data_IF_164207167710
#
_entry.id   IF_164207167710
#
_cell.length_a   1.000
_cell.length_b   1.000
_cell.length_c   1.000
_cell.angle_alpha   90.00
_cell.angle_beta   90.00
_cell.angle_gamma   90.00
#
_symmetry.space_group_name_H-M   'P 1'
#
loop_
_entity.id
_entity.type
_entity.pdbx_description
1 polymer ?
#
# COMPACT_ATOMS: atom_id res chain seq x y z
N UNK A 1 8.46 26.94 17.63
CA UNK A 1 8.38 26.05 17.14
C UNK A 1 7.09 24.38 17.12
N UNK A 2 5.90 25.22 16.43
CA UNK A 2 4.83 24.54 16.53
C UNK A 2 5.12 24.23 15.37
N UNK A 3 5.22 22.65 15.52
CA UNK A 3 5.28 21.30 14.07
C UNK A 3 3.69 21.16 13.98
N UNK A 4 3.44 21.50 12.49
CA UNK A 4 2.11 21.48 11.91
C UNK A 4 1.50 20.23 12.43
N UNK A 5 0.78 19.88 12.95
CA UNK A 5 -0.21 18.65 13.73
C UNK A 5 -1.29 18.97 12.94
N UNK A 6 -1.91 18.29 12.07
CA UNK A 6 -3.29 18.66 12.02
C UNK A 6 -2.82 19.23 9.86
N UNK A 7 -3.13 18.09 9.39
CA UNK A 7 -3.80 17.54 8.15
C UNK A 7 -3.24 16.16 7.35
N UNK A 8 -1.85 16.16 7.41
CA UNK A 8 -1.06 15.28 6.81
C UNK A 8 0.05 14.33 7.49
N UNK A 9 0.25 13.33 8.52
CA UNK A 9 0.92 13.02 8.80
C UNK A 9 2.09 11.72 7.73
N UNK A 10 2.90 12.25 7.31
CA UNK A 10 3.67 11.41 6.48
C UNK A 10 4.42 10.57 7.52
N UNK A 11 4.80 9.12 7.38
CA UNK A 11 5.15 7.96 8.05
C UNK A 11 6.61 7.70 7.59
N UNK A 12 7.94 7.65 7.88
CA UNK A 12 9.16 7.30 7.24
C UNK A 12 9.18 5.64 7.36
N UNK A 13 8.17 5.04 8.13
CA UNK A 13 8.09 3.42 8.02
C UNK A 13 6.74 3.28 8.66
N UNK A 14 5.97 2.32 7.92
CA UNK A 14 4.88 1.37 7.97
C UNK A 14 5.28 0.72 9.05
N UNK A 15 5.11 1.04 10.34
CA UNK A 15 5.37 0.06 11.58
C UNK A 15 4.17 0.52 12.93
N UNK A 16 4.43 -0.28 13.32
CA UNK A 16 3.02 -0.31 14.82
C UNK A 16 3.34 1.22 15.38
N UNK A 17 4.58 1.35 15.79
CA UNK A 17 4.51 3.19 16.73
C UNK A 17 4.26 4.17 15.81
N UNK A 18 4.48 4.17 14.65
CA UNK A 18 4.30 5.24 13.71
C UNK A 18 2.58 5.33 13.30
N UNK A 19 2.16 4.18 13.19
CA UNK A 19 0.68 4.17 13.71
C UNK A 19 -0.11 4.79 14.43
N UNK A 20 0.49 4.20 15.90
CA UNK A 20 -0.10 5.02 17.27
C UNK A 20 -0.28 6.10 17.20
N UNK A 21 1.16 6.74 16.62
CA UNK A 21 1.04 8.35 16.41
C UNK A 21 0.34 8.77 15.98
N UNK A 22 0.13 8.49 14.83
CA UNK A 22 -1.42 9.30 14.07
C UNK A 22 -2.38 8.66 14.63
N UNK A 23 -2.77 7.54 15.40
CA UNK A 23 -4.06 7.59 15.77
C UNK A 23 -4.41 7.93 17.04
N UNK A 24 -3.17 8.62 17.65
CA UNK A 24 -3.81 8.97 18.88
C UNK A 24 -3.95 10.70 18.55
N UNK A 25 -4.03 11.04 17.69
CA UNK A 25 -4.40 12.45 17.59
C UNK A 25 -5.28 12.69 16.96
N UNK A 26 -6.34 11.30 16.51
CA UNK A 26 -8.06 11.24 16.33
C UNK A 26 -8.83 10.23 17.47
N UNK A 27 -9.91 10.85 17.30
CA UNK A 27 -11.05 10.35 17.70
C UNK A 27 -11.46 9.10 17.23
N UNK A 28 -11.39 7.81 18.41
CA UNK A 28 -11.75 6.92 18.18
C UNK A 28 -13.13 6.72 17.08
N UNK A 29 -13.19 6.01 15.86
CA UNK A 29 -14.39 5.50 14.67
C UNK A 29 -15.26 4.52 15.01
N UNK A 30 -15.94 4.34 15.29
CA UNK A 30 -17.32 3.16 15.35
C UNK A 30 -16.52 2.11 14.64
N UNK A 31 -16.12 2.28 13.41
CA UNK A 31 -15.71 1.10 12.14
C UNK A 31 -14.25 1.89 11.86
N UNK A 32 -13.14 1.46 11.20
CA UNK A 32 -11.89 1.38 10.66
C UNK A 32 -12.30 0.21 9.35
N UNK A 33 -11.61 1.00 8.25
CA UNK A 33 -11.59 0.22 7.45
C UNK A 33 -10.09 -0.08 6.72
N UNK A 34 -9.35 -1.35 6.80
CA UNK A 34 -8.48 -1.02 6.05
C UNK A 34 -8.20 -2.26 4.84
N UNK A 35 -6.55 -2.28 4.71
CA UNK A 35 -6.19 -2.77 3.28
C UNK A 35 -5.82 -3.90 3.43
N UNK A 36 -5.24 -3.67 5.25
CA UNK A 36 -4.13 -4.90 5.00
C UNK A 36 -3.29 -4.95 6.42
N UNK A 37 -2.86 -3.32 6.77
CA UNK A 37 -0.98 -3.92 6.77
C UNK A 37 -1.57 -4.47 8.90
N UNK A 38 -0.04 -4.76 8.74
CA UNK A 38 0.05 -5.76 10.17
C UNK A 38 0.14 -5.14 11.34
N UNK A 39 0.91 -3.68 11.10
CA UNK A 39 1.26 -3.10 11.81
C UNK A 39 0.02 -2.15 12.29
N UNK A 40 -0.78 -1.58 11.01
CA UNK A 40 -2.10 -0.40 11.18
C UNK A 40 -2.73 -1.19 12.30
N UNK A 41 -3.45 -2.75 11.75
CA UNK A 41 -4.10 -3.61 12.69
C UNK A 41 -3.90 -3.95 13.85
N UNK A 42 -2.32 -3.84 14.23
CA UNK A 42 -2.29 -3.84 15.63
C UNK A 42 -1.97 -2.65 16.34
N UNK A 43 -1.98 -1.81 15.76
CA UNK A 43 -1.83 -0.33 16.49
C UNK A 43 -3.16 0.18 16.94
N UNK A 44 -4.28 0.01 15.86
CA UNK A 44 -5.70 0.19 15.55
C UNK A 44 -6.17 -0.67 17.01
N UNK A 45 -5.58 -2.36 16.94
CA UNK A 45 -6.09 -2.89 18.36
C UNK A 45 -5.52 -2.08 19.81
N UNK A 46 -4.45 -1.64 19.81
CA UNK A 46 -3.79 -0.79 21.13
C UNK A 46 -4.53 0.30 21.56
N UNK A 47 -4.73 1.21 20.41
CA UNK A 47 -5.15 2.73 21.12
C UNK A 47 -6.84 2.70 20.01
N UNK A 48 -7.40 1.65 20.13
CA UNK A 48 -8.64 1.90 19.69
C UNK A 48 -9.45 0.67 19.65
N UNK A 49 -9.43 -0.12 21.28
CA UNK A 49 -9.67 -1.16 21.46
C UNK A 49 -11.21 -1.57 20.85
N UNK A 50 -12.15 -0.77 21.20
CA UNK A 50 -13.39 -1.20 21.07
C UNK A 50 -14.22 -1.01 19.60
N UNK A 51 -12.99 -0.34 18.99
CA UNK A 51 -13.08 0.21 17.37
C UNK A 51 -13.14 -1.11 16.40
N UNK A 52 -14.28 -1.72 15.83
CA UNK A 52 -14.68 -2.72 15.00
C UNK A 52 -14.07 -2.80 13.89
N UNK A 53 -13.53 -3.61 12.79
CA UNK A 53 -12.26 -3.44 11.75
C UNK A 53 -12.94 -4.10 10.62
N UNK A 54 -13.25 -3.82 9.57
CA UNK A 54 -13.48 -3.85 8.32
C UNK A 54 -12.07 -4.20 7.38
N UNK A 55 -11.99 -5.69 6.94
CA UNK A 55 -10.82 -5.20 5.49
C UNK A 55 -11.48 -5.10 4.40
N UNK A 56 -11.07 -4.60 3.69
CA UNK A 56 -11.20 -3.94 2.27
C UNK A 56 -11.39 -5.83 1.13
N UNK A 57 -12.38 -5.93 0.67
CA UNK A 57 -12.91 -6.97 0.15
C UNK A 57 -12.32 -7.28 -1.27
N UNK A 58 -12.30 -5.82 -1.66
CA UNK A 58 -11.13 -5.66 -2.71
C UNK A 58 -9.75 -6.07 -2.53
N UNK A 59 -9.39 -5.66 -2.02
CA UNK A 59 -7.51 -5.75 -1.49
C UNK A 59 -8.11 -7.46 -0.81
N UNK A 60 -8.61 -8.02 -0.43
CA UNK A 60 -8.77 -9.45 -0.23
C UNK A 60 -8.77 -9.99 -1.96
N UNK A 61 -9.87 -9.98 -2.46
CA UNK A 61 -9.57 -10.75 -3.44
C UNK A 61 -8.25 -9.77 -4.49
N UNK A 62 -7.88 -8.63 -4.53
CA UNK A 62 -6.32 -8.59 -5.22
C UNK A 62 -5.19 -10.02 -4.17
N UNK A 63 -5.19 -10.00 -3.33
CA UNK A 63 -4.35 -11.20 -2.25
C UNK A 63 -4.40 -12.40 -3.03
N UNK A 64 -6.10 -12.59 -3.14
CA UNK A 64 -6.04 -14.45 -3.54
C UNK A 64 -5.94 -14.48 -5.10
N UNK A 65 -5.90 -13.11 -5.90
CA UNK A 65 -5.67 -12.91 -7.13
C UNK A 65 -4.41 -13.49 -7.29
N UNK A 66 -3.30 -12.70 -6.59
CA UNK A 66 -1.49 -12.82 -6.50
C UNK A 66 -1.30 -14.49 -6.44
N UNK A 67 -2.25 -15.27 -5.38
CA UNK A 67 -1.86 -16.42 -5.15
C UNK A 67 -2.45 -17.27 -5.91
N UNK A 68 -3.45 -17.18 -6.65
CA UNK A 68 -4.21 -18.00 -7.30
C UNK A 68 -4.24 -17.90 -9.21
N UNK A 69 -3.95 -16.51 -9.50
CA UNK A 69 -4.47 -16.05 -10.57
C UNK A 69 -5.68 -15.72 -10.83
N UNK A 70 -6.07 -15.57 -12.06
CA UNK A 70 -7.11 -14.52 -12.95
C UNK A 70 -7.98 -15.70 -13.45
N UNK A 71 -7.06 -16.80 -13.72
CA UNK A 71 -7.68 -17.88 -14.34
C UNK A 71 -6.81 -19.14 -14.25
N UNK A 72 -7.45 -19.63 -13.13
CA UNK A 72 -6.58 -20.71 -12.52
C UNK A 72 -6.77 -22.17 -13.36
N UNK A 73 -5.70 -22.71 -13.30
CA UNK A 73 -5.87 -24.01 -14.10
C UNK A 73 -6.47 -25.28 -12.79
N UNK A 74 -5.64 -25.41 -11.91
CA UNK A 74 -6.22 -26.09 -10.97
C UNK A 74 -7.29 -25.86 -10.17
N UNK A 75 -8.16 -27.29 -9.92
CA UNK A 75 -9.59 -26.81 -9.39
C UNK A 75 -9.38 -26.43 -8.04
N UNK A 76 -8.51 -27.04 -6.85
CA UNK A 76 -8.54 -26.35 -6.01
C UNK A 76 -8.38 -24.70 -6.07
N UNK A 77 -7.42 -24.32 -6.90
CA UNK A 77 -7.51 -22.79 -7.25
C UNK A 77 -8.69 -22.10 -8.42
N UNK A 78 -9.56 -22.97 -9.05
CA UNK A 78 -11.04 -21.93 -9.13
C UNK A 78 -12.15 -21.93 -8.54
N UNK A 79 -11.96 -23.09 -7.38
CA UNK A 79 -12.79 -22.96 -6.20
C UNK A 79 -12.66 -21.77 -5.50
N UNK A 80 -11.18 -21.73 -4.93
CA UNK A 80 -10.67 -20.21 -4.42
C UNK A 80 -11.35 -19.02 -5.07
N UNK A 81 -10.93 -19.19 -6.47
CA UNK A 81 -11.12 -17.54 -7.41
C UNK A 81 -12.66 -17.31 -6.81
N UNK A 82 -13.50 -18.80 -7.71
CA UNK A 82 -14.53 -18.73 -7.06
C UNK A 82 -15.36 -17.48 -6.20
N UNK A 83 -15.18 -18.34 -4.66
CA UNK A 83 -15.54 -18.17 -3.68
C UNK A 83 -14.93 -16.50 -3.32
N UNK A 84 -13.98 -15.72 -3.76
CA UNK A 84 -13.55 -15.24 -3.68
C UNK A 84 -14.20 -13.82 -4.90
N UNK A 85 -14.64 -14.33 -6.08
CA UNK A 85 -15.91 -13.56 -6.91
C UNK A 85 -16.88 -13.30 -5.66
N UNK A 86 -17.47 -14.54 -5.39
CA UNK A 86 -18.52 -14.49 -4.57
C UNK A 86 -18.51 -13.40 -3.71
N UNK A 87 -17.47 -13.22 -2.62
CA UNK A 87 -17.37 -12.78 -1.68
C UNK A 87 -17.55 -10.83 -1.99
N UNK A 88 -16.81 -10.30 -3.04
CA UNK A 88 -17.20 -8.94 -3.27
C UNK A 88 -18.69 -8.77 -3.65
N UNK A 89 -19.87 -9.72 -3.45
CA UNK A 89 -20.41 -9.42 -4.03
C UNK A 89 -22.15 -9.36 -3.21
N UNK A 90 -21.43 -10.07 -2.09
CA UNK A 90 -22.20 -10.37 -0.83
C UNK A 90 -22.86 -8.94 0.24
N UNK A 91 -23.93 -8.84 0.13
CA UNK A 91 -25.16 -7.73 0.90
C UNK A 91 -25.87 -7.72 1.92
N UNK A 92 -25.96 -9.08 2.23
CA UNK A 92 -26.50 -9.65 2.99
C UNK A 92 -26.19 -10.86 4.06
N UNK A 93 -26.69 -10.68 5.66
CA UNK A 93 -25.92 -11.40 6.35
C UNK A 93 -25.97 -12.97 6.05
N UNK A 94 -27.06 -13.42 5.46
CA UNK A 94 -27.99 -14.67 5.14
C UNK A 94 -26.68 -15.34 3.76
N UNK A 95 -26.45 -14.18 3.02
CA UNK A 95 -25.39 -14.33 2.19
C UNK A 95 -24.19 -14.59 2.65
N UNK A 96 -23.72 -13.94 3.90
CA UNK A 96 -22.25 -14.40 3.98
C UNK A 96 -22.12 -15.70 4.92
N UNK A 97 -23.41 -16.00 5.51
CA UNK A 97 -23.26 -17.21 6.31
C UNK A 97 -23.78 -18.70 5.55
N UNK A 98 -23.82 -18.50 4.00
CA UNK A 98 -23.71 -19.07 3.07
C UNK A 98 -22.65 -19.36 2.62
N UNK A 99 -21.23 -17.79 2.30
CA UNK A 99 -20.47 -18.06 1.74
C UNK A 99 -19.24 -19.03 2.40
N UNK A 100 -19.71 -18.59 3.94
CA UNK A 100 -18.53 -19.23 5.02
C UNK A 100 -18.75 -20.76 5.02
N UNK A 101 -20.04 -21.12 4.94
CA UNK A 101 -20.40 -22.63 4.74
C UNK A 101 -20.03 -23.32 3.46
N UNK A 102 -19.83 -22.25 2.30
CA UNK A 102 -19.12 -22.72 0.70
C UNK A 102 -17.34 -23.10 1.32
N UNK A 103 -16.95 -21.77 2.31
CA UNK A 103 -15.74 -21.75 2.47
C UNK A 103 -15.24 -23.05 3.30
N UNK A 104 -16.13 -23.23 4.32
CA UNK A 104 -15.70 -24.71 4.90
C UNK A 104 -16.00 -25.92 4.12
N UNK A 105 -17.17 -26.21 3.09
CA UNK A 105 -16.97 -26.94 2.24
C UNK A 105 -16.07 -27.15 1.11
N UNK A 106 -15.32 -26.30 0.97
CA UNK A 106 -13.92 -25.97 -0.48
C UNK A 106 -13.07 -26.72 0.64
N UNK A 107 -12.94 -26.47 1.85
CA UNK A 107 -11.85 -26.48 2.79
C UNK A 107 -12.00 -28.16 2.76
N UNK A 108 -13.01 -29.20 3.30
CA UNK A 108 -13.26 -30.23 3.20
C UNK A 108 -12.84 -31.15 1.96
N UNK A 109 -12.72 -30.59 0.98
CA UNK A 109 -12.67 -31.05 -0.04
C UNK A 109 -11.45 -30.87 -0.56
N UNK A 110 -10.99 -30.26 -0.39
CA UNK A 110 -8.85 -30.01 -0.28
C UNK A 110 -8.28 -30.18 0.27
N UNK A 111 -8.52 -30.50 1.68
CA UNK A 111 -7.88 -30.53 2.80
C UNK A 111 -7.00 -31.38 2.78
N UNK A 112 -6.93 -32.73 2.23
CA UNK A 112 -6.43 -34.12 2.00
C UNK A 112 -4.76 -33.45 0.84
N UNK A 113 -5.71 -32.77 -0.15
CA UNK A 113 -4.45 -31.97 -1.36
C UNK A 113 -3.73 -30.49 -0.56
N UNK A 114 -4.38 -29.89 0.37
CA UNK A 114 -3.87 -29.29 0.49
C UNK A 114 -2.97 -29.17 1.70
N UNK A 115 -2.86 -30.72 2.45
CA UNK A 115 -1.81 -31.08 3.50
C UNK A 115 -0.62 -31.63 2.80
N UNK A 116 -0.69 -31.71 1.41
CA UNK A 116 0.20 -32.55 0.98
C UNK A 116 1.83 -31.87 1.30
N UNK A 117 2.87 -32.83 1.56
CA UNK A 117 4.54 -32.79 2.02
C UNK A 117 4.79 -32.81 1.00
N UNK A 118 6.03 -32.06 0.71
CA UNK A 118 7.17 -32.45 -0.32
C UNK A 118 8.25 -32.73 0.51
N UNK A 119 8.89 -33.36 0.48
CA UNK A 119 10.01 -34.30 1.68
C UNK A 119 11.24 -33.95 0.56
N UNK A 120 12.32 -33.40 1.38
CA UNK A 120 13.41 -32.81 1.09
C UNK A 120 14.70 -34.10 0.36
N UNK A 121 14.41 -35.20 0.47
CA UNK A 121 15.22 -36.42 0.53
C UNK A 121 14.51 -36.83 -0.93
N UNK A 122 13.82 -36.30 -1.07
CA UNK A 122 12.54 -37.15 -2.75
C UNK A 122 12.59 -36.11 -3.91
N UNK A 123 13.81 -35.19 -3.28
CA UNK A 123 13.69 -33.65 -4.25
C UNK A 123 15.75 -33.45 -4.54
N UNK A 124 15.50 -33.37 -5.83
CA UNK A 124 17.45 -32.85 -6.34
C UNK A 124 17.44 -31.87 -5.42
N UNK A 125 18.75 -31.30 -5.15
CA UNK A 125 19.07 -29.72 -4.38
C UNK A 125 18.78 -29.16 -5.71
N UNK A 126 18.66 -28.75 -6.87
CA UNK A 126 18.73 -27.84 -7.90
C UNK A 126 17.37 -27.67 -7.95
N UNK A 127 16.49 -28.78 -7.44
CA UNK A 127 14.80 -28.13 -7.85
C UNK A 127 13.95 -27.93 -6.12
N UNK A 128 14.94 -27.14 -4.87
CA UNK A 128 14.55 -26.78 -3.87
C UNK A 128 14.70 -25.66 -4.11
N UNK A 129 13.36 -25.26 -3.76
CA UNK A 129 12.69 -23.98 -3.80
C UNK A 129 14.36 -22.78 -2.99
N UNK A 130 14.10 -22.15 -3.04
CA UNK A 130 14.75 -20.74 -2.30
C UNK A 130 14.82 -20.40 -0.94
N UNK A 131 13.03 -20.18 -1.17
CA UNK A 131 12.48 -19.59 0.44
C UNK A 131 12.79 -21.28 1.22
N UNK A 132 13.08 -22.43 1.16
CA UNK A 132 13.06 -23.30 2.02
C UNK A 132 14.38 -23.40 2.44
N UNK A 133 14.07 -23.03 4.03
CA UNK A 133 15.68 -23.06 5.29
C UNK A 133 16.02 -24.40 4.59
N UNK A 134 17.96 -24.37 4.65
CA UNK A 134 18.44 -25.59 4.48
C UNK A 134 18.50 -26.67 5.94
N UNK A 135 17.95 -26.38 6.79
CA UNK A 135 17.70 -27.12 8.02
C UNK A 135 15.81 -28.05 7.68
N UNK A 136 15.15 -27.67 7.08
CA UNK A 136 14.10 -27.50 7.04
C UNK A 136 14.14 -29.05 5.98
N UNK A 137 13.46 -30.48 6.89
CA UNK A 137 12.87 -31.28 6.21
C UNK A 137 11.95 -31.93 5.12
N UNK A 138 10.64 -30.39 5.17
CA UNK A 138 9.69 -31.57 4.43
C UNK A 138 8.81 -29.64 4.36
N UNK A 139 8.07 -29.61 3.54
CA UNK A 139 7.18 -28.27 2.79
C UNK A 139 5.96 -28.60 2.61
N UNK A 140 5.31 -27.70 2.58
CA UNK A 140 3.73 -28.21 2.02
C UNK A 140 3.87 -28.24 0.51
N UNK A 141 3.43 -28.97 -0.50
CA UNK A 141 3.42 -29.12 -1.80
C UNK A 141 2.77 -27.85 -2.57
N UNK A 142 1.21 -27.46 -2.17
CA UNK A 142 0.57 -26.42 -2.41
C UNK A 142 0.14 -24.96 -1.96
N UNK A 143 1.64 -24.39 -1.75
CA UNK A 143 1.71 -23.41 -0.37
C UNK A 143 0.75 -22.21 -0.74
N UNK A 144 0.55 -22.26 -2.34
CA UNK A 144 -0.24 -20.30 -2.61
C UNK A 144 -1.27 -20.51 -2.56
N UNK A 145 -2.14 -22.18 -3.02
CA UNK A 145 -2.99 -22.38 -2.41
C UNK A 145 -3.58 -22.54 -1.15
N UNK A 146 -2.53 -23.05 -0.33
CA UNK A 146 -2.58 -23.20 1.07
C UNK A 146 -2.88 -21.93 2.05
N UNK A 147 -2.36 -20.69 1.62
CA UNK A 147 -1.86 -19.26 2.01
C UNK A 147 -3.09 -19.26 1.25
N UNK A 148 -3.55 -18.87 0.29
CA UNK A 148 -5.00 -17.97 -0.20
C UNK A 148 -5.91 -18.96 0.83
N UNK A 149 -6.11 -20.02 1.16
CA UNK A 149 -7.17 -20.61 2.03
C UNK A 149 -6.85 -20.24 3.14
N UNK A 150 -6.00 -20.06 3.83
CA UNK A 150 -5.80 -19.18 5.33
C UNK A 150 -6.00 -17.53 5.03
N UNK A 151 -5.79 -17.38 4.26
CA UNK A 151 -5.81 -15.79 4.35
C UNK A 151 -7.46 -15.35 4.51
N UNK A 152 -8.36 -16.22 3.58
CA UNK A 152 -10.03 -16.10 3.92
C UNK A 152 -10.29 -16.68 5.16
N UNK A 153 -9.69 -17.77 5.49
CA UNK A 153 -10.31 -18.95 7.02
C UNK A 153 -10.13 -17.43 7.98
N UNK A 154 -8.68 -17.04 8.24
CA UNK A 154 -8.07 -16.07 9.07
C UNK A 154 -9.14 -14.90 9.21
N UNK A 155 -9.83 -14.26 7.81
CA UNK A 155 -10.21 -13.38 8.23
C UNK A 155 -11.53 -13.44 8.82
N UNK A 156 -12.35 -14.78 8.33
CA UNK A 156 -13.43 -15.36 8.60
C UNK A 156 -13.37 -15.33 10.50
N UNK A 157 -12.53 -16.14 10.78
CA UNK A 157 -12.09 -16.11 12.30
C UNK A 157 -12.42 -14.90 12.71
N UNK A 158 -10.96 -13.95 12.45
CA UNK A 158 -10.88 -12.52 13.47
C UNK A 158 -12.04 -11.73 12.84
N UNK A 159 -13.67 -12.18 12.26
CA UNK A 159 -14.49 -11.45 12.18
C UNK A 159 -15.01 -10.11 11.66
N UNK A 160 -13.48 -10.22 10.50
CA UNK A 160 -13.06 -8.72 9.99
C UNK A 160 -13.91 -8.58 8.19
N UNK A 161 -14.41 -9.96 7.51
CA UNK A 161 -14.84 -9.80 6.66
C UNK A 161 -16.52 -9.20 6.27
N UNK A 162 -16.87 -9.55 7.12
CA UNK A 162 -18.71 -8.95 6.79
C UNK A 162 -19.45 -7.68 8.10
N UNK A 163 -18.01 -7.14 8.98
CA UNK A 163 -18.11 -5.95 9.59
C UNK A 163 -19.77 -4.87 9.48
N UNK A 164 -19.33 -4.56 7.90
CA UNK A 164 -20.12 -3.94 7.54
C UNK A 164 -21.66 -4.47 7.19
N UNK A 165 -21.93 -5.53 7.46
CA UNK A 165 -23.02 -5.96 7.65
C UNK A 165 -23.78 -5.98 9.00
N UNK A 166 -23.06 -5.97 10.08
CA UNK A 166 -23.38 -6.20 11.75
C UNK A 166 -24.56 -4.90 12.25
N UNK A 167 -25.43 -5.48 12.72
CA UNK A 167 -26.68 -4.66 12.82
C UNK A 167 -26.87 -3.61 13.76
N UNK A 168 -25.43 -3.58 14.69
CA UNK A 168 -25.55 -3.36 15.92
C UNK A 168 -24.58 -1.55 15.34
N UNK A 169 -24.06 -2.02 14.27
CA UNK A 169 -22.87 -1.20 14.15
C UNK A 169 -23.77 -0.20 12.56
N UNK A 170 -24.56 -0.49 12.41
CA UNK A 170 -25.65 0.03 11.37
C UNK A 170 -26.52 0.94 12.06
N UNK A 171 -27.21 0.47 13.11
CA UNK A 171 -27.99 1.32 14.34
C UNK A 171 -26.99 2.61 14.61
N UNK A 172 -26.04 2.31 14.85
CA UNK A 172 -25.08 3.29 15.44
C UNK A 172 -24.72 4.69 14.31
N UNK A 173 -24.85 4.06 13.18
CA UNK A 173 -24.13 4.66 11.90
C UNK A 173 -25.33 5.06 10.75
N UNK A 174 -25.29 7.03 10.70
CA UNK A 174 -26.20 7.39 10.03
C UNK A 174 -26.10 6.88 8.84
N UNK A 175 -25.05 6.39 8.20
CA UNK A 175 -24.36 6.62 6.74
C UNK A 175 -24.14 4.70 6.46
N UNK A 176 -24.24 3.92 5.76
CA UNK A 176 -23.83 2.82 5.21
C UNK A 176 -22.75 2.33 5.47
N UNK A 177 -21.93 1.61 6.19
CA UNK A 177 -20.50 1.31 5.95
C UNK A 177 -20.11 0.13 4.94
N UNK A 178 -19.28 0.90 4.54
CA UNK A 178 -18.65 0.72 3.24
C UNK A 178 -17.62 -0.41 3.36
N UNK A 179 -17.86 -1.78 2.57
CA UNK A 179 -17.60 -2.94 2.17
C UNK A 179 -15.69 -2.58 1.80
N UNK A 180 -15.48 -2.18 1.08
CA UNK A 180 -14.59 -1.69 0.31
C UNK A 180 -13.63 -0.41 0.93
N UNK A 181 -12.64 -0.20 0.35
CA UNK A 181 -11.94 1.00 0.02
C UNK A 181 -12.01 2.20 -1.11
N UNK A 182 -12.72 1.43 -1.98
CA UNK A 182 -12.54 2.53 -2.98
C UNK A 182 -13.03 3.46 -3.17
N UNK A 183 -13.50 4.22 -2.59
CA UNK A 183 -14.17 5.57 -2.35
C UNK A 183 -12.58 6.69 -2.43
N UNK A 184 -11.85 6.14 -1.70
CA UNK A 184 -10.62 6.49 -1.09
C UNK A 184 -9.66 5.94 -2.07
N UNK A 185 -9.43 4.78 -2.27
CA UNK A 185 -8.59 4.93 -3.78
C UNK A 185 -8.99 5.53 -4.77
N UNK A 186 -9.95 5.68 -5.72
CA UNK A 186 -10.39 5.68 -6.78
C UNK A 186 -10.62 7.68 -6.68
N UNK A 187 -10.81 7.79 -5.66
CA UNK A 187 -11.62 9.59 -5.19
C UNK A 187 -9.92 10.19 -4.40
N UNK A 188 -9.66 10.25 -3.21
CA UNK A 188 -8.38 10.64 -2.65
C UNK A 188 -7.19 10.84 -3.25
N UNK A 189 -7.19 9.45 -2.75
CA UNK A 189 -5.29 8.58 -3.45
C UNK A 189 -5.35 8.97 -4.83
N UNK A 190 -6.04 8.83 -5.61
CA UNK A 190 -6.05 9.39 -7.13
C UNK A 190 -5.30 10.42 -7.67
N UNK A 191 -6.39 11.02 -6.77
CA UNK A 191 -5.65 12.99 -6.79
C UNK A 191 -4.65 13.36 -6.51
N UNK A 192 -3.91 12.87 -5.11
CA UNK A 192 -2.54 12.44 -4.85
C UNK A 192 -2.12 12.15 -5.32
N UNK A 193 -2.26 11.12 -6.39
CA UNK A 193 -1.11 10.25 -6.96
C UNK A 193 -0.84 10.90 -8.80
N UNK A 194 -2.20 11.74 -8.93
CA UNK A 194 -1.50 12.26 -9.96
C UNK A 194 -1.06 13.69 -9.71
N UNK A 195 -1.57 14.55 -8.28
CA UNK A 195 -0.16 15.47 -8.37
C UNK A 195 0.84 15.46 -8.49
N UNK A 196 1.51 14.39 -7.91
CA UNK A 196 2.67 13.68 -7.68
C UNK A 196 3.41 13.15 -9.29
N UNK A 197 1.82 12.74 -9.85
CA UNK A 197 2.62 12.17 -11.20
C UNK A 197 3.15 13.17 -11.79
N UNK A 198 2.38 14.46 -12.17
CA UNK A 198 2.48 15.70 -12.91
C UNK A 198 3.73 16.57 -12.69
N UNK A 199 4.19 15.90 -10.77
CA UNK A 199 5.52 17.39 -10.30
C UNK A 199 6.79 16.30 -9.97
N UNK A 200 7.05 15.21 -11.36
CA UNK A 200 8.15 14.48 -10.99
C UNK A 200 9.53 14.84 -10.65
N UNK A 201 9.53 16.51 -11.09
CA UNK A 201 11.58 17.28 -10.88
C UNK A 201 10.75 17.58 -9.31
N UNK A 202 10.00 17.22 -8.30
CA UNK A 202 10.22 17.97 -7.26
C UNK A 202 11.10 17.30 -5.91
N UNK A 203 11.70 17.33 -4.82
CA UNK A 203 12.07 16.78 -4.24
C UNK A 203 11.28 16.61 -3.26
N UNK A 204 11.69 14.87 -2.76
CA UNK A 204 10.54 14.43 -1.47
C UNK A 204 9.63 15.71 -0.63
N UNK A 205 10.54 16.47 -0.55
CA UNK A 205 10.26 17.98 0.82
C UNK A 205 9.17 18.15 0.49
N UNK A 206 9.38 18.87 -0.91
CA UNK A 206 8.48 19.76 -1.95
C UNK A 206 7.02 18.84 -2.54
N UNK A 207 7.59 17.33 -2.79
CA UNK A 207 6.45 16.52 -3.19
C UNK A 207 5.51 16.37 -1.78
N UNK A 208 6.09 16.29 -0.50
CA UNK A 208 5.06 15.93 0.72
C UNK A 208 4.49 17.36 0.95
N UNK A 209 5.03 18.49 0.65
CA UNK A 209 4.39 20.00 0.89
C UNK A 209 2.99 20.16 0.20
N UNK A 210 3.67 19.71 -0.85
CA UNK A 210 2.50 19.67 -2.39
C UNK A 210 1.04 18.94 -1.66
N UNK A 211 1.67 17.49 -1.09
CA UNK A 211 0.41 16.46 -0.81
C UNK A 211 -0.37 17.13 0.68
N UNK A 212 0.30 17.79 1.41
CA UNK A 212 -0.42 18.81 2.82
C UNK A 212 -1.00 19.88 2.33
N UNK A 213 -0.53 20.61 1.33
CA UNK A 213 -1.28 21.90 0.93
C UNK A 213 -2.73 20.73 0.03
N UNK A 214 -2.17 20.27 -0.51
CA UNK A 214 -3.43 19.34 -1.26
C UNK A 214 -4.66 18.95 -0.37
N UNK A 215 -4.17 18.24 0.94
CA UNK A 215 -5.19 17.83 1.65
C UNK A 215 -5.70 18.70 2.62
N UNK A 216 -4.85 20.05 2.92
CA UNK A 216 -5.11 20.94 3.63
C UNK A 216 -6.53 21.94 3.11
N UNK A 217 -6.28 21.86 1.80
CA UNK A 217 -7.63 22.61 0.94
C UNK A 217 -8.70 21.67 0.24
N UNK A 218 -8.47 20.91 0.70
CA UNK A 218 -9.64 19.80 0.46
C UNK A 218 -9.83 19.47 1.78
N UNK A 219 -9.76 19.46 2.85
CA UNK A 219 -10.53 19.64 3.98
C UNK A 219 -11.61 20.27 4.23
N UNK A 220 -12.87 19.71 5.21
CA UNK A 220 -13.88 20.75 5.39
C UNK A 220 -13.88 22.26 5.59
N UNK A 221 -12.92 22.66 6.38
CA UNK A 221 -13.31 24.01 7.05
C UNK A 221 -11.71 24.51 6.96
N UNK A 222 -10.70 24.80 5.92
CA UNK A 222 -9.52 25.25 5.76
C UNK A 222 -9.46 26.75 6.50
N UNK A 223 -8.39 26.80 7.12
CA UNK A 223 -8.09 28.35 7.70
C UNK A 223 -7.67 28.84 6.89
N UNK A 224 -7.08 30.04 6.68
CA UNK A 224 -6.59 30.83 5.86
C UNK A 224 -5.49 31.12 6.06
N UNK A 225 -4.82 30.62 4.63
CA UNK A 225 -3.08 30.05 4.65
C UNK A 225 -2.61 31.18 4.80
N UNK A 226 -2.65 32.36 4.92
CA UNK A 226 -2.08 33.63 5.37
C UNK A 226 -1.78 33.67 6.81
N UNK A 227 -2.61 33.03 7.67
CA UNK A 227 -2.64 32.64 8.99
C UNK A 227 -1.42 31.87 9.47
N UNK A 228 -0.80 30.79 8.73
CA UNK A 228 0.82 30.24 8.72
C UNK A 228 1.92 31.12 8.56
N UNK A 229 1.84 32.34 7.95
CA UNK A 229 3.16 32.71 7.49
C UNK A 229 3.10 33.77 8.58
N UNK A 230 4.40 33.03 9.42
CA UNK A 230 5.02 33.82 10.65
C UNK A 230 6.24 34.79 10.73
N UNK A 231 6.76 35.59 11.28
CA UNK A 231 7.46 36.66 10.82
C UNK A 231 8.89 35.88 10.88
N UNK A 232 9.41 34.53 11.37
CA UNK A 232 10.12 33.73 10.81
C UNK A 232 10.33 33.17 9.64
N UNK A 233 8.94 32.98 8.87
CA UNK A 233 9.06 32.64 7.70
C UNK A 233 10.03 33.28 6.68
N UNK A 234 9.90 34.76 7.17
CA UNK A 234 10.71 35.80 6.30
C UNK A 234 12.61 35.71 6.29
N UNK A 235 12.59 34.66 7.40
CA UNK A 235 14.15 35.02 7.76
C UNK A 235 15.03 34.13 6.83
N UNK A 236 15.88 34.02 5.93
CA UNK A 236 16.86 33.58 4.98
C UNK A 236 17.03 32.38 5.87
N UNK A 237 17.00 31.15 5.24
CA UNK A 237 17.44 30.20 5.59
C UNK A 237 18.65 30.16 5.03
N UNK A 238 20.19 29.93 5.87
CA UNK A 238 21.33 29.89 5.38
C UNK A 238 21.47 28.44 4.74
N UNK A 239 21.26 28.08 3.62
CA UNK A 239 21.90 27.41 2.79
C UNK A 239 23.11 26.32 3.66
N UNK A 240 22.96 24.93 4.15
CA UNK A 240 24.42 24.47 4.63
C UNK A 240 25.30 24.37 3.41
N UNK A 241 26.41 25.14 2.92
CA UNK A 241 27.66 24.68 2.59
C UNK A 241 27.80 23.23 2.62
N UNK A 242 27.53 22.23 1.63
CA UNK A 242 27.94 20.75 2.14
C UNK A 242 30.02 21.14 1.10
N UNK A 243 30.44 21.10 1.88
CA UNK A 243 32.22 20.95 1.70
C UNK A 243 32.11 19.58 1.27
N UNK A 244 32.44 19.06 -0.06
CA UNK A 244 33.11 18.05 0.19
C UNK A 244 34.47 18.08 -0.07
N UNK A 245 34.79 17.51 1.35
CA UNK A 245 36.29 17.56 1.80
C UNK A 245 36.70 16.18 0.84
N UNK A 246 36.52 15.48 -0.14
CA UNK A 246 37.18 14.83 -1.51
C UNK A 246 37.69 15.47 -2.71
N UNK A 247 38.73 15.75 -3.00
CA UNK A 247 38.71 16.60 -4.34
C UNK A 247 38.60 15.43 -5.54
N UNK A 248 37.96 14.53 -5.38
CA UNK A 248 37.49 13.33 -6.95
C UNK A 248 36.94 13.81 -7.62
N UNK A 249 36.45 15.26 -8.21
CA UNK A 249 35.84 14.97 -9.02
C UNK A 249 36.59 16.32 -10.47
N UNK A 250 35.98 16.01 -11.62
CA UNK A 250 36.80 16.37 -12.91
C UNK A 250 37.39 17.52 -12.70
N UNK A 251 38.96 18.01 -13.39
CA UNK A 251 39.22 19.55 -12.89
C UNK A 251 38.75 20.35 -13.50
N UNK A 252 38.18 21.44 -12.65
CA UNK A 252 37.64 23.10 -12.97
C UNK A 252 37.98 23.39 -14.56
N UNK A 253 37.16 23.57 -15.11
CA UNK A 253 37.66 24.03 -16.62
C UNK A 253 38.35 25.14 -16.82
N UNK A 254 39.85 24.70 -17.13
CA UNK A 254 40.78 25.75 -17.15
C UNK A 254 40.56 26.85 -18.05
N UNK A 255 41.37 28.03 -17.38
CA UNK A 255 40.86 29.38 -18.42
C UNK A 255 42.20 29.14 -19.57
N UNK A 256 42.18 28.35 -19.99
CA UNK A 256 43.02 27.90 -21.26
C UNK A 256 42.25 28.12 -22.58
N UNK A 257 41.22 28.04 -22.92
CA UNK A 257 40.38 27.84 -24.10
C UNK A 257 40.80 29.52 -24.53
N UNK A 258 41.58 29.55 -25.39
CA UNK A 258 42.09 30.66 -26.34
C UNK A 258 40.56 31.09 -27.14
N UNK A 259 39.69 31.73 -27.11
CA UNK A 259 38.29 31.40 -27.70
C UNK A 259 39.23 32.20 -29.62
N UNK A 260 40.27 32.46 -29.73
CA UNK A 260 40.40 33.03 -30.86
C UNK A 260 41.19 32.11 -32.08
N UNK A 261 41.21 30.91 -31.72
CA UNK A 261 41.60 29.93 -32.53
C UNK A 261 40.45 28.45 -32.26
N UNK A 262 39.69 28.72 -33.12
CA UNK A 262 38.46 27.61 -33.56
C UNK A 262 38.99 26.52 -34.70
N UNK A 263 39.15 25.77 -34.21
CA UNK A 263 39.74 24.27 -34.69
C UNK A 263 38.48 24.06 -35.33
N UNK A 264 37.94 24.26 -36.53
CA UNK A 264 36.36 24.07 -36.95
C UNK A 264 36.91 22.31 -37.71
N UNK A 265 36.37 21.51 -36.99
CA UNK A 265 36.46 20.03 -37.53
C UNK A 265 34.78 20.46 -38.35
N UNK A 266 34.93 19.59 -39.73
CA UNK A 266 33.64 19.81 -40.78
C UNK A 266 32.98 18.80 -40.72
N UNK A 267 33.12 17.68 -40.40
CA UNK A 267 32.42 16.36 -40.12
C UNK A 267 31.50 16.40 -38.86
N UNK A 268 31.29 17.27 -37.68
CA UNK A 268 30.40 17.30 -37.23
C UNK A 268 29.09 18.11 -37.06
N UNK A 269 28.63 18.70 -38.72
CA UNK A 269 27.71 19.10 -39.11
C UNK A 269 26.44 18.07 -38.68
N UNK A 270 25.37 18.18 -38.00
CA UNK A 270 24.12 18.41 -37.69
C UNK A 270 23.11 17.71 -39.04
N UNK A 271 22.87 16.83 -38.77
CA UNK A 271 22.28 16.59 -40.37
C UNK A 271 20.64 16.67 -40.67
N UNK A 272 20.17 18.06 -41.28
CA UNK A 272 19.14 18.18 -40.63
C UNK A 272 17.73 17.45 -41.98
N UNK A 273 17.17 16.83 -40.80
CA UNK A 273 16.17 15.91 -41.54
C UNK A 273 15.25 16.19 -42.84
N UNK A 274 14.98 15.85 -43.87
CA UNK A 274 14.34 16.19 -44.95
C UNK A 274 12.58 16.07 -44.35
N UNK A 275 11.56 17.42 -44.29
CA UNK A 275 10.42 17.33 -44.55
C UNK A 275 9.96 16.36 -45.52
N UNK A 276 8.57 15.95 -45.08
CA UNK A 276 7.83 15.19 -45.71
C UNK A 276 6.19 15.91 -45.31
#
# INVERSE_FOLDING_TARGET
MLKWNYFASCCIRENTEAYKSLLNNLLAPTVVITDGNAGALSAIKQVWSETRVQRCLVHVKRNIRVLTTSKPRLQSHKALWGLVKKLVKIRTLKESDLWVNLLQKSYNQWKDWLNQKTFRRNVSEENIPSWVRRNQQWWYTHQTARKAYNLLARQVKNGTLFTFLDPLLLEKTSVPIPSTTNALEGGINSQIKKLVSFHKGLSEDHMRRDIEWWCYFNSENPSNPKQFITAECFKPKNKKIIIDDNPIGPAHLDTGFDLCKADYHPDIAIRKGTMR
#
